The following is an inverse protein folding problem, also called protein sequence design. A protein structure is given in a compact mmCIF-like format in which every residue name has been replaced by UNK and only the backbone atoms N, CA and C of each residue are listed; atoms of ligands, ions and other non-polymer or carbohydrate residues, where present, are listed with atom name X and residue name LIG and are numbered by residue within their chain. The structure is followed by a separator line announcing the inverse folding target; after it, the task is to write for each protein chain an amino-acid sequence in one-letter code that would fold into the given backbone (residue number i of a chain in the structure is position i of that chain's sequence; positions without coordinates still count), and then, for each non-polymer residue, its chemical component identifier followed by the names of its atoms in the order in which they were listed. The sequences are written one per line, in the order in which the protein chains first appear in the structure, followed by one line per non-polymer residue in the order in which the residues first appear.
data_IF_017214751633
#
_entry.id   IF_017214751633
#
_cell.length_a   1.000
_cell.length_b   1.000
_cell.length_c   1.000
_cell.angle_alpha   90.00
_cell.angle_beta   90.00
_cell.angle_gamma   90.00
#
_symmetry.space_group_name_H-M   'P 1'
#
loop_
_entity.id
_entity.type
_entity.pdbx_description
1 polymer ?
#
# COMPACT_ATOMS: atom_id res chain seq x y z
N UNK A 1 5.53 16.24 -19.38
CA UNK A 1 7.22 16.70 -19.59
C UNK A 1 8.19 15.39 -19.62
N UNK A 2 8.86 15.94 -20.72
CA UNK A 2 9.90 14.80 -20.91
C UNK A 2 11.11 15.53 -20.62
N UNK A 3 12.23 14.00 -20.97
CA UNK A 3 13.77 13.95 -20.66
C UNK A 3 14.14 14.92 -21.92
N UNK A 4 15.16 16.38 -21.21
CA UNK A 4 15.66 17.27 -22.28
C UNK A 4 16.72 16.37 -23.01
N UNK A 5 17.00 15.18 -22.99
CA UNK A 5 18.10 14.15 -23.46
C UNK A 5 18.03 13.38 -24.83
N UNK A 6 16.39 12.80 -23.89
CA UNK A 6 16.22 11.57 -25.43
C UNK A 6 14.57 11.60 -25.79
N UNK A 7 14.27 12.90 -25.43
CA UNK A 7 12.98 13.80 -25.38
C UNK A 7 11.56 12.87 -24.94
N UNK A 8 11.66 11.67 -24.42
CA UNK A 8 10.59 10.31 -24.05
C UNK A 8 10.04 10.93 -22.85
N UNK A 9 8.55 10.12 -22.45
CA UNK A 9 7.81 10.63 -21.59
C UNK A 9 8.67 10.59 -20.22
N UNK A 10 8.91 11.51 -19.39
CA UNK A 10 8.92 11.38 -17.78
C UNK A 10 7.73 10.12 -17.04
N UNK A 11 7.95 9.17 -16.66
CA UNK A 11 7.17 8.74 -15.93
C UNK A 11 7.46 8.96 -14.59
N UNK A 12 8.27 8.94 -14.19
CA UNK A 12 8.37 9.06 -12.60
C UNK A 12 9.83 10.72 -12.58
N UNK A 13 8.83 12.14 -11.36
CA UNK A 13 9.87 13.02 -11.83
C UNK A 13 10.67 13.19 -10.56
N UNK A 14 10.47 11.88 -9.47
CA UNK A 14 10.94 11.72 -8.31
C UNK A 14 12.68 11.15 -8.87
N UNK A 15 12.93 10.56 -9.82
CA UNK A 15 14.18 10.00 -9.85
C UNK A 15 15.07 10.71 -10.27
N UNK A 16 16.30 10.64 -10.33
CA UNK A 16 17.53 11.86 -10.46
C UNK A 16 18.25 11.56 -11.69
N UNK A 17 17.62 10.35 -12.48
CA UNK A 17 18.14 9.83 -13.82
C UNK A 17 16.86 9.79 -14.57
N UNK A 18 16.75 9.60 -15.92
CA UNK A 18 16.04 8.98 -16.68
C UNK A 18 15.76 7.72 -17.18
N UNK A 19 14.70 7.24 -16.39
CA UNK A 19 14.79 6.09 -16.36
C UNK A 19 14.80 5.25 -17.72
N UNK A 20 14.71 5.95 -18.55
CA UNK A 20 15.08 5.42 -20.09
C UNK A 20 16.48 5.00 -20.69
N UNK A 21 16.92 6.76 -20.87
CA UNK A 21 18.16 7.08 -21.26
C UNK A 21 19.68 7.01 -20.13
N UNK A 22 19.36 7.24 -18.59
CA UNK A 22 19.99 7.20 -18.12
C UNK A 22 21.09 8.57 -17.78
N UNK A 23 20.14 9.79 -18.82
CA UNK A 23 20.84 11.04 -18.14
C UNK A 23 20.10 11.48 -16.77
N UNK A 24 21.23 12.29 -16.32
CA UNK A 24 20.87 13.09 -15.14
C UNK A 24 19.72 14.24 -15.13
N UNK A 25 18.61 13.68 -14.82
CA UNK A 25 17.69 15.00 -14.47
C UNK A 25 17.91 16.74 -14.21
N UNK A 26 17.63 17.43 -14.62
CA UNK A 26 17.98 18.57 -14.06
C UNK A 26 16.62 19.14 -12.92
N UNK A 27 17.33 20.05 -12.35
CA UNK A 27 16.17 20.30 -11.28
C UNK A 27 14.97 20.40 -10.83
N UNK A 28 15.19 21.44 -12.24
CA UNK A 28 13.64 21.97 -12.64
C UNK A 28 12.38 21.22 -13.18
N UNK A 29 13.27 19.83 -13.74
CA UNK A 29 12.10 18.74 -14.29
C UNK A 29 11.67 17.38 -13.28
N UNK A 30 12.59 17.69 -12.06
CA UNK A 30 12.10 16.59 -10.85
C UNK A 30 11.60 17.25 -9.79
N UNK A 31 10.85 16.61 -8.88
CA UNK A 31 10.35 16.61 -8.19
C UNK A 31 10.50 17.52 -7.13
N UNK A 32 10.48 18.28 -6.17
CA UNK A 32 11.35 19.18 -5.50
C UNK A 32 11.45 18.00 -3.93
N UNK A 33 12.22 18.32 -3.07
CA UNK A 33 12.33 17.12 -2.12
C UNK A 33 11.40 17.27 -1.00
N UNK A 34 10.53 18.24 -1.14
CA UNK A 34 9.86 18.24 0.03
C UNK A 34 8.01 17.73 -0.26
N UNK A 35 8.25 17.96 -1.50
CA UNK A 35 6.89 17.25 -2.15
C UNK A 35 7.04 15.68 -1.70
N UNK A 36 8.32 14.85 -2.55
CA UNK A 36 8.79 13.55 -2.50
C UNK A 36 8.43 13.07 -1.15
N UNK A 37 8.93 14.18 -0.01
CA UNK A 37 8.94 13.98 1.42
C UNK A 37 7.12 13.33 1.81
N UNK A 38 6.25 14.12 1.70
CA UNK A 38 5.20 14.42 1.74
C UNK A 38 4.02 13.37 0.81
N UNK A 39 4.86 12.84 -0.34
CA UNK A 39 4.06 11.34 -1.06
C UNK A 39 4.53 10.48 -0.41
N UNK A 40 5.68 10.45 0.27
CA UNK A 40 6.64 9.10 1.17
C UNK A 40 5.38 9.06 2.45
N UNK A 41 5.43 10.22 2.69
CA UNK A 41 4.33 10.01 4.15
C UNK A 41 2.87 9.86 4.22
N UNK A 42 2.51 10.15 3.10
CA UNK A 42 0.99 9.79 2.81
C UNK A 42 0.68 8.07 2.21
N UNK A 43 1.78 7.64 1.79
CA UNK A 43 2.40 6.33 1.13
C UNK A 43 2.34 5.19 2.63
N UNK A 44 3.30 5.46 3.67
CA UNK A 44 3.30 5.46 4.78
C UNK A 44 2.12 5.42 5.65
N UNK A 45 1.20 6.48 5.69
CA UNK A 45 -0.11 6.19 6.66
C UNK A 45 -0.96 5.31 5.60
N UNK A 46 -0.94 5.49 4.47
CA UNK A 46 -1.81 4.11 3.81
C UNK A 46 -1.46 2.99 4.04
N UNK A 47 -0.15 2.88 4.13
CA UNK A 47 0.17 1.39 4.42
C UNK A 47 -0.29 0.42 5.43
N UNK A 48 0.03 2.01 6.68
CA UNK A 48 -0.17 1.13 8.25
C UNK A 48 -1.66 1.43 8.01
N UNK A 49 -2.62 1.77 7.81
CA UNK A 49 -3.99 1.91 7.73
C UNK A 49 -4.06 0.59 6.78
N UNK A 50 -4.15 -0.09 5.94
CA UNK A 50 -4.08 -0.60 5.54
C UNK A 50 -3.77 -2.03 6.13
N UNK A 51 -2.80 -2.07 6.53
CA UNK A 51 -2.10 -3.00 7.64
C UNK A 51 -2.74 -3.11 8.71
N UNK A 52 -3.28 -2.12 9.28
CA UNK A 52 -4.48 -2.00 10.58
C UNK A 52 -5.88 -2.85 10.46
N UNK A 53 -6.22 -2.98 9.11
CA UNK A 53 -7.00 -3.02 8.65
C UNK A 53 -7.82 -4.38 8.12
N UNK A 54 -6.59 -5.01 8.09
CA UNK A 54 -6.19 -6.47 7.52
C UNK A 54 -5.97 -7.28 9.07
N UNK A 55 -5.38 -6.48 9.66
CA UNK A 55 -5.25 -7.73 11.37
C UNK A 55 -7.01 -7.83 11.80
N UNK A 56 -7.62 -6.55 11.93
CA UNK A 56 -9.12 -6.71 12.45
C UNK A 56 -9.82 -7.64 11.86
N UNK A 57 -9.51 -7.79 10.46
CA UNK A 57 -10.35 -8.62 9.67
C UNK A 57 -10.04 -9.84 9.79
N UNK A 58 -9.04 -10.41 10.00
CA UNK A 58 -7.79 -11.46 10.39
C UNK A 58 -8.60 -12.19 11.87
N UNK A 59 -8.36 -11.14 12.79
CA UNK A 59 -9.45 -10.99 14.37
C UNK A 59 -10.97 -11.39 14.08
N UNK A 60 -11.31 -10.56 12.95
CA UNK A 60 -13.10 -10.97 13.08
C UNK A 60 -12.92 -12.35 12.44
N UNK A 61 -12.47 -13.02 11.63
CA UNK A 61 -12.86 -14.04 10.90
C UNK A 61 -12.48 -15.14 12.04
N UNK A 62 -11.03 -14.82 12.96
CA UNK A 62 -10.79 -16.04 13.83
C UNK A 62 -11.86 -16.38 14.82
N UNK A 63 -12.25 -14.97 15.11
CA UNK A 63 -13.46 -14.91 16.23
C UNK A 63 -14.76 -15.71 15.91
N UNK A 64 -14.90 -15.29 14.69
CA UNK A 64 -16.20 -16.15 14.31
C UNK A 64 -16.10 -17.69 13.59
N UNK A 65 -14.70 -18.27 13.26
CA UNK A 65 -14.60 -19.17 12.82
C UNK A 65 -14.22 -19.91 14.51
N UNK A 66 -14.49 -19.62 15.73
CA UNK A 66 -14.19 -19.68 17.24
C UNK A 66 -15.66 -20.04 17.23
N UNK A 67 -16.32 -19.26 17.67
CA UNK A 67 -17.67 -19.33 17.56
C UNK A 67 -18.72 -19.91 16.90
N UNK A 68 -18.48 -20.38 15.66
CA UNK A 68 -18.86 -21.35 14.40
C UNK A 68 -18.49 -22.49 15.46
N UNK A 69 -17.46 -23.43 16.03
CA UNK A 69 -16.52 -24.24 16.62
C UNK A 69 -17.36 -24.78 17.56
N UNK A 70 -17.73 -23.82 18.30
CA UNK A 70 -18.00 -23.77 19.75
C UNK A 70 -20.03 -24.20 19.63
N UNK A 71 -20.56 -23.69 18.87
CA UNK A 71 -21.86 -23.83 18.65
C UNK A 71 -21.98 -25.39 17.50
N UNK A 72 -21.38 -25.75 17.34
CA UNK A 72 -21.35 -27.18 16.57
C UNK A 72 -21.40 -28.15 17.44
N UNK A 73 -20.49 -28.14 18.77
CA UNK A 73 -20.12 -29.23 19.66
C UNK A 73 -21.07 -29.54 20.72
N UNK A 74 -22.08 -28.84 21.02
CA UNK A 74 -23.54 -28.96 21.52
C UNK A 74 -24.59 -29.28 20.69
N UNK A 75 -24.15 -31.40 21.30
CA UNK A 75 -25.75 -31.84 20.84
C UNK A 75 -27.37 -31.33 20.74
N UNK A 76 -27.98 -31.51 20.37
CA UNK A 76 -29.55 -31.49 20.84
C UNK A 76 -29.74 -32.05 22.03
N UNK A 77 -30.04 -31.88 23.25
CA UNK A 77 -30.56 -33.05 24.31
C UNK A 77 -31.56 -33.40 23.30
N UNK A 78 -31.70 -34.63 23.00
CA UNK A 78 -32.99 -35.27 23.05
C UNK A 78 -33.70 -35.37 23.82
N UNK A 79 -34.53 -34.89 24.96
CA UNK A 79 -35.62 -35.47 25.70
C UNK A 79 -36.47 -36.38 25.10
N UNK A 80 -36.38 -37.21 24.95
CA UNK A 80 -37.56 -38.79 25.01
C UNK A 80 -38.31 -38.82 26.41
#
# INVERSE_FOLDING_TARGET
MNCPSCERLLYSRIQQKCGYCGAVLPPEVRLPEHEIDEIRQEQKEMAERRAADREKEEEEREEQRKRAQVNVSVPPTFML
#
